data_IF_835158024776
#
_entry.id   IF_835158024776
#
_cell.length_a   1.000
_cell.length_b   1.000
_cell.length_c   1.000
_cell.angle_alpha   90.00
_cell.angle_beta   90.00
_cell.angle_gamma   90.00
#
_symmetry.space_group_name_H-M   'P 1'
#
loop_
_entity.id
_entity.type
_entity.pdbx_description
1 polymer ?
#
# COMPACT_ATOMS: atom_id res chain seq x y z
N UNK A 1 7.92 10.37 -4.02
CA UNK A 1 6.68 9.99 -4.57
C UNK A 1 5.58 9.48 -3.42
N UNK A 2 4.42 9.51 -3.97
CA UNK A 2 3.56 8.95 -3.29
C UNK A 2 3.10 7.47 -4.08
N UNK A 3 2.15 7.10 -4.48
CA UNK A 3 1.71 6.08 -4.92
C UNK A 3 2.43 5.96 -7.01
N UNK A 4 2.58 4.56 -7.13
CA UNK A 4 3.50 4.24 -8.19
C UNK A 4 2.92 4.36 -9.61
N UNK A 5 3.28 5.59 -10.43
CA UNK A 5 2.75 5.57 -11.74
C UNK A 5 2.81 4.02 -12.52
N UNK A 6 1.91 3.70 -13.14
CA UNK A 6 2.47 2.62 -14.04
C UNK A 6 4.33 2.45 -14.63
N UNK A 7 4.40 3.42 -14.92
CA UNK A 7 5.85 3.15 -15.62
C UNK A 7 6.96 3.30 -14.19
N UNK A 8 6.74 3.83 -13.37
CA UNK A 8 7.31 3.45 -12.15
C UNK A 8 7.05 2.33 -11.39
N UNK A 9 6.15 1.36 -11.59
CA UNK A 9 5.72 0.26 -10.96
C UNK A 9 6.25 -1.10 -11.96
N UNK A 10 6.39 -0.28 -13.01
CA UNK A 10 7.36 -1.09 -14.13
C UNK A 10 8.50 -1.16 -13.48
N UNK A 11 9.10 -0.39 -13.59
CA UNK A 11 10.39 -0.02 -13.22
C UNK A 11 11.39 -0.82 -11.98
N UNK A 12 10.46 -0.72 -11.35
CA UNK A 12 10.19 -1.54 -9.91
C UNK A 12 10.39 -3.11 -10.19
N UNK A 13 9.19 -3.50 -10.87
CA UNK A 13 9.14 -4.90 -11.00
C UNK A 13 10.43 -5.41 -11.69
N UNK A 14 10.84 -4.85 -13.23
CA UNK A 14 12.13 -4.62 -13.76
C UNK A 14 13.25 -4.93 -12.73
N UNK A 15 13.69 -3.74 -11.87
CA UNK A 15 14.46 -3.99 -11.18
C UNK A 15 14.28 -5.10 -10.42
N UNK A 16 13.64 -5.48 -9.58
CA UNK A 16 13.30 -6.52 -8.65
C UNK A 16 13.75 -8.16 -9.69
N UNK A 17 13.08 -8.33 -10.62
CA UNK A 17 13.83 -9.31 -11.73
C UNK A 17 14.95 -9.32 -11.54
N UNK A 18 15.54 -8.29 -12.38
CA UNK A 18 17.62 -8.10 -12.28
C UNK A 18 18.05 -8.38 -11.64
N UNK A 19 17.75 -8.13 -10.15
CA UNK A 19 18.70 -8.17 -8.59
C UNK A 19 17.96 -9.31 -8.04
N UNK A 20 16.95 -10.09 -8.17
CA UNK A 20 16.35 -11.27 -7.93
C UNK A 20 16.23 -11.21 -6.31
N UNK A 21 15.23 -9.92 -5.80
CA UNK A 21 14.75 -9.86 -5.27
C UNK A 21 13.35 -9.69 -5.47
N UNK A 22 12.67 -9.69 -4.04
CA UNK A 22 11.15 -9.31 -4.11
C UNK A 22 10.54 -8.29 -3.18
N UNK A 23 9.42 -7.50 -3.39
CA UNK A 23 9.15 -6.13 -2.54
C UNK A 23 8.42 -6.82 -1.45
N UNK A 24 8.17 -6.06 -0.50
CA UNK A 24 7.52 -6.66 0.84
C UNK A 24 6.00 -5.94 -0.05
N UNK A 25 4.90 -7.14 0.26
CA UNK A 25 3.37 -6.81 -0.10
C UNK A 25 2.47 -6.96 1.13
N UNK A 26 2.08 -6.28 2.02
CA UNK A 26 1.37 -5.92 3.22
C UNK A 26 0.18 -5.50 3.27
N UNK A 27 -0.90 -6.54 3.90
CA UNK A 27 -2.00 -5.94 4.09
C UNK A 27 -2.43 -5.27 4.76
N UNK A 28 -3.17 -4.27 4.78
CA UNK A 28 -3.59 -3.07 5.62
C UNK A 28 -4.53 -3.48 5.93
N UNK A 29 -5.45 -2.91 7.07
CA UNK A 29 -7.20 -2.65 7.47
C UNK A 29 -7.35 -1.57 7.69
N UNK A 30 -6.16 -0.49 7.99
CA UNK A 30 -7.06 0.31 9.11
C UNK A 30 -5.74 1.69 8.63
N UNK A 31 -6.45 2.67 9.07
CA UNK A 31 -4.79 4.50 8.85
C UNK A 31 -3.75 3.62 9.68
N UNK A 32 -4.05 3.20 10.88
CA UNK A 32 -2.82 2.94 11.62
C UNK A 32 -1.86 1.77 10.67
N UNK A 33 -2.38 0.45 10.03
CA UNK A 33 -1.53 -0.57 9.58
C UNK A 33 -1.15 -0.25 8.25
N UNK A 34 -1.76 0.69 7.66
CA UNK A 34 -0.54 1.34 6.62
C UNK A 34 0.03 2.38 7.10
N UNK A 35 -0.13 3.56 7.82
CA UNK A 35 0.89 4.06 8.38
C UNK A 35 1.72 3.63 8.86
N UNK A 36 1.90 2.37 9.67
CA UNK A 36 2.95 1.42 10.12
C UNK A 36 3.43 0.59 8.65
N UNK A 37 2.94 0.62 7.59
CA UNK A 37 3.65 -0.29 6.55
C UNK A 37 4.29 0.51 5.78
N UNK A 38 4.40 1.76 5.50
CA UNK A 38 5.03 3.04 4.74
C UNK A 38 5.87 3.08 5.93
N UNK A 39 5.76 3.52 7.51
CA UNK A 39 7.21 3.86 7.91
C UNK A 39 7.99 2.39 7.91
N UNK A 40 7.99 1.11 7.89
CA UNK A 40 8.34 -0.04 7.89
C UNK A 40 9.08 0.47 6.64
N UNK A 41 8.39 0.39 5.03
CA UNK A 41 9.55 0.45 3.92
C UNK A 41 10.06 1.86 4.08
N UNK A 42 9.67 3.11 4.72
CA UNK A 42 10.69 4.32 4.69
C UNK A 42 12.33 3.46 5.56
N UNK A 43 11.84 2.72 6.64
CA UNK A 43 12.92 2.65 7.55
C UNK A 43 13.84 1.65 6.66
N UNK A 44 13.40 0.77 6.36
CA UNK A 44 14.04 -0.54 5.72
C UNK A 44 14.92 0.16 4.04
N UNK A 45 14.39 1.49 3.73
CA UNK A 45 15.12 2.01 2.73
C UNK A 45 14.55 1.09 1.43
N UNK A 46 13.26 0.74 1.25
CA UNK A 46 12.83 -0.35 0.15
C UNK A 46 11.37 0.60 0.06
N UNK A 47 11.36 0.28 -1.52
CA UNK A 47 9.98 0.55 -2.03
C UNK A 47 9.19 -0.91 -1.67
N UNK A 48 7.75 -0.89 -1.51
CA UNK A 48 7.06 -1.79 -1.21
C UNK A 48 5.37 -1.49 -2.06
N UNK A 49 4.62 -2.85 -1.55
CA UNK A 49 3.50 -2.87 -1.99
C UNK A 49 2.68 -2.74 -0.85
N UNK A 50 1.08 -2.07 -0.99
CA UNK A 50 0.33 -2.35 0.10
C UNK A 50 -0.67 -2.72 -0.74
N UNK A 51 -1.44 -3.46 0.43
CA UNK A 51 -2.47 -4.70 -0.38
C UNK A 51 -3.70 -4.70 0.77
N UNK A 52 -4.88 -4.75 -0.28
CA UNK A 52 -6.26 -4.72 0.50
C UNK A 52 -7.16 -5.96 0.31
N UNK A 53 -7.05 -6.92 0.93
CA UNK A 53 -8.08 -8.30 0.79
C UNK A 53 -9.49 -7.79 1.40
N UNK A 54 -10.26 -8.38 0.87
CA UNK A 54 -11.97 -8.12 0.70
C UNK A 54 -12.05 -8.37 2.42
N UNK A 55 -11.72 -9.30 3.23
CA UNK A 55 -12.04 -9.14 4.41
C UNK A 55 -11.17 -7.93 5.21
N UNK A 56 -10.45 -7.33 5.05
CA UNK A 56 -9.84 -5.66 5.09
C UNK A 56 -10.54 -4.66 4.75
N UNK A 57 -11.05 -4.96 3.22
CA UNK A 57 -11.90 -3.85 2.99
C UNK A 57 -13.49 -3.70 3.85
N UNK A 58 -14.19 -5.01 3.63
CA UNK A 58 -14.60 -5.35 4.56
C UNK A 58 -14.96 -4.29 5.92
N UNK A 59 -13.83 -4.87 6.72
CA UNK A 59 -13.45 -4.60 7.94
C UNK A 59 -13.72 -2.59 8.09
N UNK A 60 -13.15 -2.03 6.83
CA UNK A 60 -12.96 -0.55 7.10
C UNK A 60 -14.02 0.07 6.33
N UNK A 61 -14.93 -0.58 5.96
CA UNK A 61 -16.08 -0.17 5.34
C UNK A 61 -17.15 0.53 6.61
N UNK A 62 -16.87 0.45 7.88
CA UNK A 62 -17.63 0.97 8.72
C UNK A 62 -18.29 -0.17 9.74
N UNK A 63 -18.30 0.27 11.02
CA UNK A 63 -18.82 -0.56 12.03
C UNK A 63 -19.92 -1.17 11.86
N UNK A 64 -20.32 -2.25 11.71
CA UNK A 64 -21.32 -3.51 11.30
C UNK A 64 -21.77 -2.88 9.47
N UNK A 65 -20.93 -2.50 9.18
CA UNK A 65 -20.71 -2.55 7.65
C UNK A 65 -19.94 -3.45 6.82
N UNK A 66 -20.64 -3.86 5.80
CA UNK A 66 -20.46 -5.03 5.05
C UNK A 66 -19.78 -4.77 3.21
N UNK A 67 -19.30 -3.60 3.40
CA UNK A 67 -19.04 -3.18 2.06
C UNK A 67 -17.78 -2.97 1.36
N UNK A 68 -17.27 -4.25 0.69
CA UNK A 68 -15.90 -4.10 -0.03
C UNK A 68 -15.48 -3.24 -0.25
N UNK A 69 -16.61 -2.87 -1.37
CA UNK A 69 -16.20 -2.03 -2.21
C UNK A 69 -15.94 -0.16 -2.03
N UNK A 70 -16.96 0.25 -0.98
CA UNK A 70 -16.15 1.17 -0.02
C UNK A 70 -15.21 0.80 1.05
N UNK A 71 -15.06 0.11 1.36
CA UNK A 71 -13.53 -0.34 2.29
C UNK A 71 -12.36 -0.04 1.69
N UNK A 72 -12.28 -0.25 0.15
CA UNK A 72 -11.44 -0.61 -0.08
C UNK A 72 -10.91 0.98 -1.46
N UNK A 73 -11.93 1.75 -1.48
CA UNK A 73 -11.84 2.78 -1.83
C UNK A 73 -11.45 3.78 -0.67
N UNK A 74 -12.26 3.76 0.85
CA UNK A 74 -11.41 4.43 1.76
C UNK A 74 -9.84 4.35 1.97
N UNK A 75 -9.84 3.30 2.05
CA UNK A 75 -7.96 2.41 2.16
C UNK A 75 -7.54 3.16 1.39
N UNK A 76 -7.62 3.14 -0.34
CA UNK A 76 -6.38 3.31 -1.41
C UNK A 76 -6.60 5.16 -1.31
N UNK A 77 -7.53 5.58 -0.92
CA UNK A 77 -7.68 7.15 -0.78
C UNK A 77 -6.62 7.60 -0.08
N UNK A 78 -7.04 7.09 1.46
CA UNK A 78 -6.12 7.56 2.37
C UNK A 78 -4.58 6.86 2.19
N UNK A 79 -4.46 6.03 1.18
CA UNK A 79 -3.04 5.91 1.11
C UNK A 79 -2.34 6.91 0.01
N UNK A 80 -3.24 7.33 -1.07
CA UNK A 80 -2.76 7.97 -1.87
C UNK A 80 -2.29 9.45 -1.39
N UNK A 81 -3.60 9.81 -0.16
CA UNK A 81 -3.19 11.22 0.82
C UNK A 81 -2.12 10.97 1.58
N UNK A 82 -1.56 10.16 2.06
CA UNK A 82 0.03 9.81 3.00
C UNK A 82 0.87 9.42 2.46
N UNK A 83 0.57 8.65 1.50
CA UNK A 83 2.19 8.07 0.89
C UNK A 83 2.87 9.42 0.72
N UNK A 84 2.81 10.25 -0.20
CA UNK A 84 3.54 11.72 -0.29
C UNK A 84 4.25 12.25 1.13
N UNK A 85 3.99 11.09 1.71
CA UNK A 85 5.17 12.05 2.89
C UNK A 85 6.47 11.21 3.01
N UNK A 86 6.56 9.95 2.63
CA UNK A 86 7.83 9.23 2.57
C UNK A 86 7.87 8.96 1.29
N UNK A 87 9.60 8.82 1.32
CA UNK A 87 10.38 8.87 0.40
C UNK A 87 10.81 7.29 -0.06
N UNK A 88 9.77 7.09 -0.37
CA UNK A 88 9.64 5.64 -1.19
C UNK A 88 8.27 5.35 -2.27
N UNK A 89 8.30 4.46 -2.86
CA UNK A 89 7.45 4.26 -4.37
C UNK A 89 6.56 3.01 -3.38
N UNK A 90 5.08 3.26 -3.49
CA UNK A 90 4.23 2.49 -2.97
C UNK A 90 3.39 2.52 -4.44
#
# INVERSE_FOLDING_TARGET
MPIATPEIYGEMIDRAKEHGFAYPAINVTSSQTLNAALQGFTEAGSDGIVQISTGGAEYASGQTVKDMVTGAVALAEYAHVVAKNYPINV
#
